data_IF_620940660523
#
_entry.id   IF_620940660523
#
_cell.length_a   1.000
_cell.length_b   1.000
_cell.length_c   1.000
_cell.angle_alpha   90.00
_cell.angle_beta   90.00
_cell.angle_gamma   90.00
#
_symmetry.space_group_name_H-M   'P 1'
#
loop_
_entity.id
_entity.type
_entity.pdbx_description
1 polymer ?
#
# COMPACT_ATOMS: atom_id res chain seq x y z
N UNK A 1 8.11 -5.91 0.50
CA UNK A 1 7.08 -5.17 1.87
C UNK A 1 7.23 -3.82 2.18
N UNK A 2 6.45 -2.94 2.19
CA UNK A 2 6.16 -1.36 2.64
C UNK A 2 5.29 -1.64 4.20
N UNK A 3 5.47 -1.44 5.61
CA UNK A 3 4.77 -1.51 6.70
C UNK A 3 4.27 0.29 6.56
N UNK A 4 3.31 0.84 6.93
CA UNK A 4 2.59 1.80 7.64
C UNK A 4 2.14 1.41 8.70
N UNK A 5 2.16 2.39 9.78
CA UNK A 5 1.37 2.55 10.54
C UNK A 5 -0.11 3.18 10.54
N UNK A 6 -1.04 2.11 10.89
CA UNK A 6 -2.29 2.60 10.81
C UNK A 6 -2.91 4.34 11.20
N UNK A 7 -2.19 4.56 12.49
CA UNK A 7 -2.06 6.16 12.74
C UNK A 7 -1.62 6.83 12.17
N UNK A 8 -0.30 6.75 11.66
CA UNK A 8 0.40 7.92 11.07
C UNK A 8 0.27 7.71 9.52
N UNK A 9 -0.18 6.56 9.25
CA UNK A 9 -0.14 6.60 7.48
C UNK A 9 0.94 6.77 6.92
N UNK A 10 1.00 7.52 5.94
CA UNK A 10 1.94 7.79 4.89
C UNK A 10 2.89 8.99 4.88
N UNK A 11 4.21 8.92 5.72
CA UNK A 11 4.86 10.04 6.18
C UNK A 11 6.03 9.62 5.84
N UNK A 12 6.65 11.15 5.16
CA UNK A 12 7.79 11.66 4.82
C UNK A 12 8.77 10.36 4.11
N UNK A 13 9.42 9.32 5.00
CA UNK A 13 10.46 8.39 4.25
C UNK A 13 9.35 7.53 3.85
N UNK A 14 8.32 6.81 3.92
CA UNK A 14 7.60 6.24 3.30
C UNK A 14 6.79 6.52 2.07
N UNK A 15 6.71 8.21 1.62
CA UNK A 15 6.66 8.40 0.77
C UNK A 15 8.00 8.66 -0.42
N UNK A 16 9.11 8.66 0.23
CA UNK A 16 10.41 8.40 -0.48
C UNK A 16 10.72 6.71 -0.84
N UNK A 17 10.25 6.21 0.26
CA UNK A 17 10.74 4.42 -0.01
C UNK A 17 9.61 4.18 -1.13
N UNK A 18 8.59 4.41 -0.88
CA UNK A 18 7.23 4.03 -1.85
C UNK A 18 8.03 4.81 -3.45
N UNK A 19 8.21 5.66 -3.78
CA UNK A 19 8.64 6.38 -4.49
C UNK A 19 9.81 5.91 -5.41
N UNK A 20 10.83 5.69 -4.61
CA UNK A 20 12.11 4.84 -5.14
C UNK A 20 11.39 3.50 -5.87
N UNK A 21 11.11 2.70 -4.83
CA UNK A 21 10.22 1.71 -5.02
C UNK A 21 10.05 1.17 -6.38
N UNK A 22 8.78 2.35 -6.61
CA UNK A 22 8.17 2.84 -8.17
C UNK A 22 9.13 3.16 -8.93
N UNK A 23 9.61 3.97 -8.68
CA UNK A 23 11.01 4.10 -9.82
C UNK A 23 11.70 3.55 -10.58
N UNK A 24 12.08 1.84 -9.63
CA UNK A 24 12.92 1.12 -9.93
C UNK A 24 12.55 -0.02 -10.10
N UNK A 25 10.50 0.22 -10.36
CA UNK A 25 9.63 -1.15 -11.00
C UNK A 25 9.78 -2.46 -10.01
N UNK A 26 9.99 -2.00 -8.86
CA UNK A 26 10.53 -3.15 -7.50
C UNK A 26 8.51 -3.23 -7.40
N UNK A 27 8.37 -4.46 -7.64
CA UNK A 27 6.99 -4.70 -6.68
C UNK A 27 6.87 -4.90 -5.40
N UNK A 28 6.00 -4.21 -5.05
CA UNK A 28 5.71 -3.42 -3.41
C UNK A 28 4.48 -3.81 -2.84
N UNK A 29 4.05 -4.67 -2.01
CA UNK A 29 2.89 -4.56 -1.19
C UNK A 29 2.95 -4.26 -0.03
N UNK A 30 1.72 -3.46 0.66
CA UNK A 30 1.84 -2.65 1.58
C UNK A 30 1.20 -3.27 2.84
N UNK A 31 1.38 -3.20 4.32
CA UNK A 31 0.81 -4.07 5.51
C UNK A 31 0.59 -2.63 6.33
N UNK A 32 -0.66 -3.10 6.61
CA UNK A 32 -1.06 -1.66 7.32
C UNK A 32 -1.35 -2.32 9.01
N UNK A 33 0.12 -1.71 9.93
CA UNK A 33 0.20 -2.48 10.96
C UNK A 33 -0.72 -1.61 12.04
N UNK A 34 -0.57 -2.30 13.82
CA UNK A 34 -1.15 -1.09 14.90
C UNK A 34 -2.18 -0.43 14.34
N UNK A 35 -3.47 -1.76 13.76
CA UNK A 35 -4.85 -1.53 13.67
C UNK A 35 -5.62 -1.59 15.07
N UNK A 36 -5.12 -1.88 16.07
CA UNK A 36 -5.64 -2.41 17.02
C UNK A 36 -5.69 -0.76 18.23
N UNK A 37 -4.66 0.11 17.72
CA UNK A 37 -4.41 1.00 19.06
C UNK A 37 -5.26 2.23 17.95
N UNK A 38 -5.48 2.07 17.09
CA UNK A 38 -5.89 3.06 15.93
C UNK A 38 -7.39 3.36 15.35
N UNK A 39 -8.22 4.45 15.76
CA UNK A 39 -9.45 5.10 16.05
C UNK A 39 -10.05 4.65 13.97
N UNK A 40 -11.42 3.79 13.99
CA UNK A 40 -11.57 3.39 12.84
C UNK A 40 -12.13 4.36 11.87
N UNK A 41 -11.97 5.51 11.98
CA UNK A 41 -12.18 7.08 10.97
C UNK A 41 -10.70 7.44 10.90
N UNK A 42 -9.78 7.19 11.42
CA UNK A 42 -8.37 7.10 10.91
C UNK A 42 -7.96 6.65 10.13
N UNK A 43 -7.67 5.17 10.72
CA UNK A 43 -7.65 3.94 9.65
C UNK A 43 -8.39 4.00 8.30
N UNK A 44 -9.58 4.27 8.14
CA UNK A 44 -10.31 4.20 6.98
C UNK A 44 -9.61 6.01 6.01
N UNK A 45 -9.52 6.79 6.98
CA UNK A 45 -8.83 8.35 6.35
C UNK A 45 -7.42 7.57 5.47
N UNK A 46 -6.74 6.86 6.15
CA UNK A 46 -5.12 6.56 5.80
C UNK A 46 -5.77 5.90 4.50
N UNK A 47 -6.17 4.32 4.54
CA UNK A 47 -5.93 3.78 3.62
C UNK A 47 -6.97 4.18 1.96
N UNK A 48 -7.70 5.03 2.72
CA UNK A 48 -8.33 6.14 1.75
C UNK A 48 -7.41 6.87 0.60
N UNK A 49 -6.30 7.50 1.55
CA UNK A 49 -5.28 8.22 1.00
C UNK A 49 -4.20 7.44 0.47
N UNK A 50 -4.00 6.15 0.97
CA UNK A 50 -3.14 5.29 0.66
C UNK A 50 -3.21 4.83 -1.09
N UNK A 51 -4.87 4.27 -1.40
CA UNK A 51 -5.38 3.84 -2.44
C UNK A 51 -5.29 5.39 -3.70
N UNK A 52 -5.15 6.41 -2.96
CA UNK A 52 -5.10 8.18 -3.60
C UNK A 52 -3.84 8.21 -4.22
N UNK A 53 -2.80 8.08 -3.40
CA UNK A 53 -1.06 7.91 -4.02
C UNK A 53 -0.94 6.93 -5.05
N UNK A 54 -1.14 5.66 -4.63
CA UNK A 54 -1.09 4.53 -5.83
C UNK A 54 -1.77 4.74 -7.21
N UNK A 55 -2.76 5.40 -7.35
CA UNK A 55 -3.58 5.65 -8.34
C UNK A 55 -3.12 6.85 -8.71
N UNK A 56 -2.35 7.80 -8.29
CA UNK A 56 -1.52 9.38 -8.50
C UNK A 56 -1.63 9.30 -9.81
N UNK A 57 -1.47 10.33 -11.13
CA UNK A 57 -0.79 9.92 -12.29
C UNK A 57 0.89 10.06 -11.77
N UNK A 58 1.24 10.03 -11.07
CA UNK A 58 2.51 9.75 -10.34
C UNK A 58 3.44 8.62 -10.48
N UNK A 59 2.34 7.25 -9.71
CA UNK A 59 2.38 6.18 -9.60
C UNK A 59 1.79 5.55 -10.80
N UNK A 60 0.33 5.41 -10.92
CA UNK A 60 0.05 4.95 -12.25
C UNK A 60 -0.79 3.75 -12.22
N UNK A 61 -0.74 3.22 -10.30
CA UNK A 61 -0.93 2.16 -10.30
C UNK A 61 -2.44 1.58 -10.02
N UNK A 62 -2.68 0.25 -9.90
CA UNK A 62 -4.13 -0.10 -9.61
C UNK A 62 -3.54 -1.28 -8.32
N UNK A 63 -4.23 -0.75 -7.12
CA UNK A 63 -4.01 -1.29 -5.66
C UNK A 63 -5.25 -2.46 -5.75
N UNK A 64 -4.75 -3.45 -5.32
CA UNK A 64 -5.87 -4.59 -4.79
C UNK A 64 -5.30 -4.66 -3.27
N UNK A 65 -7.02 -4.63 -2.91
CA UNK A 65 -6.97 -4.55 -1.35
C UNK A 65 -7.05 -6.27 -1.08
N UNK A 66 -6.50 -6.84 -0.21
CA UNK A 66 -6.64 -8.47 -0.08
C UNK A 66 -7.38 -8.62 1.28
N UNK A 67 -8.73 -8.83 0.94
CA UNK A 67 -9.39 -9.21 2.43
C UNK A 67 -8.87 -10.82 2.43
N UNK A 68 -9.53 -11.58 1.92
CA UNK A 68 -9.84 -13.08 1.56
C UNK A 68 -8.81 -13.85 1.04
N UNK A 69 -8.79 -15.18 1.76
CA UNK A 69 -7.64 -15.82 1.80
C UNK A 69 -7.66 -15.90 -0.30
N UNK A 70 -8.39 -16.08 -0.79
CA UNK A 70 -8.85 -16.17 -2.63
C UNK A 70 -7.75 -14.76 -2.96
N UNK A 71 -7.95 -13.56 -2.36
CA UNK A 71 -7.56 -12.37 -2.43
C UNK A 71 -5.88 -12.23 -2.54
N UNK A 72 -5.29 -13.69 -1.76
CA UNK A 72 -3.71 -13.49 -1.29
C UNK A 72 -3.58 -14.34 -2.75
N UNK A 73 -4.57 -15.23 -3.09
CA UNK A 73 -3.58 -16.49 -3.56
C UNK A 73 -3.44 -15.56 -5.41
N UNK A 74 -4.71 -14.80 -5.78
CA UNK A 74 -4.76 -14.01 -7.09
C UNK A 74 -3.43 -12.76 -7.23
N UNK A 75 -3.49 -11.97 -5.98
CA UNK A 75 -2.35 -11.39 -5.91
C UNK A 75 -1.22 -11.26 -6.39
N UNK A 76 -0.55 -12.74 -4.94
CA UNK A 76 0.45 -13.42 -4.74
C UNK A 76 0.88 -13.91 -6.53
N UNK A 77 -0.02 -14.33 -7.32
CA UNK A 77 0.51 -14.77 -8.65
C UNK A 77 0.62 -13.61 -9.36
N UNK A 78 0.18 -12.49 -9.17
CA UNK A 78 0.20 -11.40 -10.15
C UNK A 78 0.65 -10.22 -9.11
N UNK A 79 1.64 -10.68 -8.37
CA UNK A 79 3.09 -9.51 -7.97
C UNK A 79 4.23 -9.48 -8.39
N UNK A 80 4.12 -10.46 -9.45
CA UNK A 80 5.60 -10.25 -10.47
C UNK A 80 5.48 -9.38 -11.15
N UNK A 81 6.54 -8.00 -10.81
CA UNK A 81 6.42 -7.19 -12.14
C UNK A 81 6.97 -7.94 -13.32
N UNK A 82 6.32 -7.12 -14.26
CA UNK A 82 7.25 -7.99 -15.89
C UNK A 82 8.13 -7.05 -15.80
N UNK A 83 9.26 -7.71 -15.96
CA UNK A 83 10.70 -7.00 -16.78
C UNK A 83 10.67 -5.80 -17.85
#
# INVERSE_FOLDING_TARGET
MLMVGANAGIVGMTKEHLGLALALSVPVFVVVTKIDMCPQNILQENLRLLIRILKSPGCRKVPVTVKTPDDVVVSATNFVSER
#
